data_IF_315490986386
#
_entry.id   IF_315490986386
#
_cell.length_a   1.000
_cell.length_b   1.000
_cell.length_c   1.000
_cell.angle_alpha   90.00
_cell.angle_beta   90.00
_cell.angle_gamma   90.00
#
_symmetry.space_group_name_H-M   'P 1'
#
loop_
_entity.id
_entity.type
_entity.pdbx_description
1 polymer ?
#
# COMPACT_ATOMS: atom_id res chain seq x y z
N UNK A 1 20.10 6.45 11.70
CA UNK A 1 19.14 8.12 12.76
C UNK A 1 20.38 8.35 12.83
N UNK A 2 20.53 9.64 12.70
CA UNK A 2 21.39 10.74 13.02
C UNK A 2 20.94 11.36 14.35
N UNK A 3 22.60 11.43 15.55
CA UNK A 3 22.20 12.01 16.77
C UNK A 3 22.25 13.52 16.21
N UNK A 4 22.62 13.85 15.55
CA UNK A 4 22.80 15.27 15.55
C UNK A 4 22.29 16.66 15.29
N UNK A 5 21.06 16.79 16.37
CA UNK A 5 20.17 17.78 16.40
C UNK A 5 19.78 17.00 18.37
N UNK A 6 20.46 17.78 19.12
CA UNK A 6 19.59 17.52 20.55
C UNK A 6 18.31 18.00 20.97
N UNK A 7 17.17 17.88 19.79
CA UNK A 7 16.11 17.89 20.09
C UNK A 7 15.32 16.64 20.85
N UNK A 8 14.13 16.62 20.95
CA UNK A 8 13.96 15.40 21.56
C UNK A 8 13.95 14.10 20.19
N UNK A 9 14.05 13.09 20.29
CA UNK A 9 14.43 11.74 19.73
C UNK A 9 12.90 11.87 18.41
N UNK A 10 13.02 12.26 17.19
CA UNK A 10 11.88 11.75 16.42
C UNK A 10 11.05 10.94 16.32
N UNK A 11 9.91 10.72 16.94
CA UNK A 11 8.54 9.75 17.33
C UNK A 11 7.50 9.32 16.16
N UNK A 12 7.47 8.61 15.51
CA UNK A 12 6.30 8.22 14.82
C UNK A 12 5.79 7.00 15.20
N UNK A 13 4.67 6.61 15.39
CA UNK A 13 4.10 5.14 15.28
C UNK A 13 3.90 4.51 14.22
N UNK A 14 4.01 2.89 13.99
CA UNK A 14 3.85 2.64 13.12
C UNK A 14 2.68 1.73 13.55
N UNK A 15 1.79 1.99 12.71
CA UNK A 15 0.16 1.31 12.67
C UNK A 15 0.30 0.17 11.58
N UNK A 16 0.33 -1.03 12.59
CA UNK A 16 0.09 -2.17 11.18
C UNK A 16 -1.89 -2.76 11.19
N UNK A 17 -2.59 -2.83 10.24
CA UNK A 17 -3.28 -3.64 10.40
C UNK A 17 -3.39 -4.47 9.56
N UNK A 18 -4.38 -5.81 10.81
CA UNK A 18 -4.14 -7.28 9.96
C UNK A 18 -5.87 -7.69 10.07
N UNK A 19 -5.49 -8.79 9.34
CA UNK A 19 -6.90 -9.70 8.93
C UNK A 19 -6.63 -10.39 10.39
N UNK A 20 -8.35 -10.82 11.00
CA UNK A 20 -8.46 -12.27 11.92
C UNK A 20 -7.35 -13.49 11.30
N UNK A 21 -7.19 -13.65 9.87
CA UNK A 21 -6.18 -14.43 9.46
C UNK A 21 -5.17 -14.36 9.91
N UNK A 22 -4.78 -13.21 10.04
CA UNK A 22 -2.81 -12.77 10.07
C UNK A 22 -2.57 -12.19 11.26
N UNK A 23 -3.52 -11.40 11.90
CA UNK A 23 -2.99 -10.90 13.34
C UNK A 23 -1.76 -11.80 14.23
N UNK A 24 -2.06 -13.24 14.74
CA UNK A 24 -1.45 -13.15 15.59
C UNK A 24 -0.29 -13.78 14.94
N UNK A 25 -0.02 -14.57 13.79
CA UNK A 25 1.30 -14.68 13.11
C UNK A 25 2.01 -13.42 12.58
N UNK A 26 1.17 -12.21 12.11
CA UNK A 26 2.28 -11.23 12.25
C UNK A 26 2.65 -10.65 13.72
N UNK A 27 1.89 -10.59 14.57
CA UNK A 27 2.51 -10.23 16.08
C UNK A 27 3.78 -10.90 16.93
N UNK A 28 3.22 -12.00 16.46
CA UNK A 28 4.54 -13.56 16.71
C UNK A 28 6.18 -13.07 16.07
N UNK A 29 6.32 -12.96 14.91
CA UNK A 29 6.58 -12.59 14.11
C UNK A 29 7.89 -11.13 14.34
N UNK A 30 7.06 -10.11 14.59
CA UNK A 30 7.72 -9.00 15.50
C UNK A 30 7.78 -8.93 16.54
N UNK A 31 7.47 -10.21 17.70
CA UNK A 31 7.85 -10.18 19.05
C UNK A 31 9.20 -11.04 18.37
N UNK A 32 9.34 -12.14 17.43
CA UNK A 32 10.38 -12.66 17.44
C UNK A 32 11.63 -12.18 17.09
N UNK A 33 11.60 -11.15 16.27
CA UNK A 33 12.45 -9.86 15.85
C UNK A 33 12.79 -8.80 16.53
N UNK A 34 12.20 -8.77 17.64
CA UNK A 34 12.65 -7.63 19.00
C UNK A 34 11.81 -6.54 17.88
N UNK A 35 10.82 -6.07 17.31
CA UNK A 35 10.43 -5.09 16.83
C UNK A 35 11.40 -4.37 15.87
N UNK A 36 12.45 -5.43 15.35
CA UNK A 36 13.28 -4.75 14.40
C UNK A 36 14.11 -2.96 14.60
N UNK A 37 14.02 -3.24 16.48
CA UNK A 37 14.73 -2.04 17.05
C UNK A 37 13.68 -1.17 17.14
N UNK A 38 12.39 -1.07 16.58
CA UNK A 38 11.33 -0.06 17.24
C UNK A 38 11.01 -0.71 19.00
N UNK A 39 10.29 0.50 19.79
CA UNK A 39 10.06 0.16 21.05
C UNK A 39 8.66 -0.52 20.90
N UNK A 40 8.53 -1.70 21.02
CA UNK A 40 6.98 -2.35 21.38
C UNK A 40 5.17 -1.37 21.41
N UNK A 41 6.01 -0.57 22.11
CA UNK A 41 4.84 0.83 22.31
C UNK A 41 4.55 1.87 21.52
N UNK A 42 5.67 1.71 19.89
CA UNK A 42 5.41 2.46 18.80
C UNK A 42 4.99 1.57 17.76
N UNK A 43 4.70 0.15 18.07
CA UNK A 43 4.08 -0.08 16.99
C UNK A 43 2.76 -0.90 17.51
N UNK A 44 1.77 -0.20 16.75
CA UNK A 44 0.05 -0.59 16.81
C UNK A 44 -0.47 -1.42 16.20
N UNK A 45 -0.92 -2.65 16.61
CA UNK A 45 -1.42 -3.58 15.55
C UNK A 45 -2.81 -3.26 15.89
N UNK A 46 -3.78 -3.49 15.19
CA UNK A 46 -5.13 -3.11 15.03
C UNK A 46 -5.71 -4.77 13.90
N UNK A 47 -7.21 -5.15 14.64
CA UNK A 47 -7.58 -5.88 12.94
C UNK A 47 -8.72 -5.16 12.59
N UNK A 48 -8.98 -5.15 11.10
CA UNK A 48 -9.95 -5.05 10.53
C UNK A 48 -10.94 -6.38 10.77
N UNK A 49 -12.13 -5.99 10.80
CA UNK A 49 -13.30 -6.57 10.74
C UNK A 49 -13.64 -7.49 9.73
N UNK A 50 -14.83 -8.67 9.82
CA UNK A 50 -15.09 -9.27 8.48
C UNK A 50 -16.62 -9.06 8.50
N UNK A 51 -17.03 -9.19 7.20
CA UNK A 51 -18.64 -8.85 6.60
C UNK A 51 -19.21 -10.49 6.47
N UNK A 52 -20.12 -11.01 6.86
CA UNK A 52 -20.79 -12.24 6.23
C UNK A 52 -20.85 -11.75 4.80
N UNK A 53 -20.45 -13.08 4.20
CA UNK A 53 -21.20 -13.72 2.84
C UNK A 53 -22.23 -13.53 2.39
N UNK A 54 -23.14 -13.15 1.72
CA UNK A 54 -24.56 -13.13 1.08
C UNK A 54 -24.10 -13.68 -0.07
N UNK A 55 -25.75 -14.79 0.20
CA UNK A 55 -26.26 -14.46 -1.74
C UNK A 55 -26.56 -13.49 -2.18
N UNK A 56 -27.19 -13.99 -3.72
CA UNK A 56 -27.63 -12.59 -4.27
C UNK A 56 -29.04 -11.92 -4.16
N UNK A 57 -29.47 -12.98 -3.32
CA UNK A 57 -30.70 -12.58 -2.34
C UNK A 57 -30.55 -12.17 -1.26
N UNK A 58 -29.57 -11.59 -0.65
CA UNK A 58 -29.45 -11.03 0.70
C UNK A 58 -29.26 -12.09 1.87
N UNK A 59 -29.11 -13.30 1.92
CA UNK A 59 -29.36 -14.64 2.60
C UNK A 59 -27.85 -14.60 3.14
N UNK A 60 -27.48 -14.78 4.61
CA UNK A 60 -26.08 -15.47 5.09
C UNK A 60 -26.11 -16.75 4.36
N UNK A 61 -24.41 -16.67 4.10
CA UNK A 61 -23.83 -18.13 3.47
C UNK A 61 -22.66 -18.27 4.86
N UNK A 62 -23.52 -19.64 4.92
CA UNK A 62 -22.78 -21.04 5.91
C UNK A 62 -21.69 -21.70 5.46
N UNK A 63 -20.54 -21.29 5.66
CA UNK A 63 -19.43 -22.22 5.82
C UNK A 63 -18.95 -23.60 6.35
N UNK A 64 -19.79 -23.57 7.41
CA UNK A 64 -20.35 -25.14 7.85
C UNK A 64 -21.72 -24.60 8.44
N UNK A 65 -22.08 -26.13 8.69
CA UNK A 65 -23.85 -26.07 9.71
C UNK A 65 -23.01 -25.01 11.22
N UNK A 66 -22.14 -24.71 11.82
CA UNK A 66 -21.93 -23.99 12.81
C UNK A 66 -20.75 -22.83 12.27
N UNK A 67 -20.46 -22.16 11.16
CA UNK A 67 -20.04 -21.04 10.95
C UNK A 67 -20.33 -20.16 9.78
N UNK A 68 -20.33 -19.21 9.84
CA UNK A 68 -20.60 -18.21 8.83
C UNK A 68 -19.72 -18.18 7.96
N UNK A 69 -19.78 -17.88 6.41
CA UNK A 69 -18.92 -17.86 5.40
C UNK A 69 -18.38 -16.05 5.70
N UNK A 70 -17.40 -15.66 5.76
CA UNK A 70 -16.62 -14.41 6.16
C UNK A 70 -15.70 -13.51 5.24
N UNK A 71 -15.82 -12.50 4.69
CA UNK A 71 -15.05 -11.64 4.04
C UNK A 71 -14.51 -10.85 4.92
N UNK A 72 -13.12 -10.24 4.95
CA UNK A 72 -12.57 -9.07 5.35
C UNK A 72 -13.30 -7.91 4.56
N UNK A 73 -13.53 -6.29 5.44
CA UNK A 73 -13.89 -5.53 4.39
C UNK A 73 -13.23 -5.12 3.50
N UNK A 74 -12.39 -5.22 3.10
CA UNK A 74 -10.90 -4.96 1.97
C UNK A 74 -10.48 -3.88 2.59
N UNK A 75 -9.21 -3.51 1.74
CA UNK A 75 -8.41 -2.50 2.46
C UNK A 75 -8.91 -0.98 2.78
N UNK A 76 -10.38 -0.72 2.55
CA UNK A 76 -11.03 0.36 3.29
C UNK A 76 -11.82 0.09 4.68
N UNK A 77 -11.52 -1.35 4.73
CA UNK A 77 -12.07 -1.71 6.63
C UNK A 77 -11.18 -1.08 7.56
N UNK A 78 -9.91 -0.30 6.96
CA UNK A 78 -8.94 0.32 7.58
C UNK A 78 -9.60 1.52 8.21
N UNK A 79 -10.62 1.94 8.08
CA UNK A 79 -11.33 3.00 8.47
C UNK A 79 -12.38 3.34 10.01
N UNK A 80 -13.06 2.11 9.93
CA UNK A 80 -13.89 1.36 11.09
C UNK A 80 -13.09 0.55 11.66
N UNK A 81 -12.24 0.18 10.76
CA UNK A 81 -11.12 -0.57 12.25
C UNK A 81 -10.14 0.38 12.89
N UNK A 82 -9.52 1.69 12.88
CA UNK A 82 -9.21 2.85 13.41
C UNK A 82 -10.10 3.72 14.46
N UNK A 83 -11.35 3.13 13.79
CA UNK A 83 -12.22 3.99 15.07
C UNK A 83 -12.70 2.70 16.12
N UNK A 84 -13.04 1.79 16.34
CA UNK A 84 -12.92 0.56 16.55
C UNK A 84 -11.90 0.09 17.58
N UNK A 85 -10.67 0.37 16.85
CA UNK A 85 -9.11 0.12 17.68
C UNK A 85 -8.80 0.86 18.61
N UNK A 86 -9.73 2.25 18.81
CA UNK A 86 -8.67 3.32 19.57
C UNK A 86 -7.68 3.53 19.12
N UNK A 87 -7.31 3.23 17.73
CA UNK A 87 -6.15 3.81 16.89
C UNK A 87 -6.02 5.23 16.97
N UNK A 88 -7.57 5.53 16.40
CA UNK A 88 -7.76 7.25 15.48
C UNK A 88 -7.66 7.99 16.96
N UNK A 89 -8.41 7.36 18.32
CA UNK A 89 -8.47 8.31 19.40
C UNK A 89 -7.13 8.85 19.90
N UNK A 90 -6.02 7.46 19.99
CA UNK A 90 -4.73 7.75 20.16
C UNK A 90 -4.11 8.44 19.09
N UNK A 91 -4.26 8.66 18.17
CA UNK A 91 -3.07 9.33 16.86
C UNK A 91 -3.61 10.72 17.85
N UNK A 92 -5.13 11.50 17.58
CA UNK A 92 -5.36 12.56 18.39
C UNK A 92 -4.82 12.90 19.49
N UNK A 93 -5.02 12.09 20.80
CA UNK A 93 -4.70 12.30 22.12
C UNK A 93 -2.70 12.21 22.24
N UNK A 94 -2.00 11.71 21.09
CA UNK A 94 -0.40 11.75 20.65
C UNK A 94 0.08 13.14 19.65
N UNK A 95 -1.19 13.59 19.24
CA UNK A 95 -1.04 14.89 18.46
C UNK A 95 -0.59 14.84 17.05
N UNK A 96 -0.40 13.54 16.69
CA UNK A 96 -0.21 13.17 15.03
C UNK A 96 -1.03 14.14 14.13
N UNK A 97 -0.67 14.51 13.28
CA UNK A 97 -1.88 15.29 11.97
C UNK A 97 -1.78 14.46 11.43
N UNK A 98 -0.87 13.59 10.77
CA UNK A 98 -1.02 12.75 9.15
C UNK A 98 -1.00 11.00 9.44
N UNK A 99 -1.39 10.83 8.11
CA UNK A 99 -0.81 9.48 7.96
C UNK A 99 -0.31 9.13 6.94
N UNK A 100 0.72 8.46 6.68
CA UNK A 100 1.20 7.65 5.41
C UNK A 100 0.57 6.79 5.21
N UNK A 101 -0.41 6.18 4.60
CA UNK A 101 -0.59 4.54 4.24
C UNK A 101 0.12 4.31 3.11
N UNK A 102 0.39 3.33 3.11
CA UNK A 102 0.69 2.24 1.77
C UNK A 102 0.45 0.86 1.72
N UNK A 103 0.50 0.20 0.69
CA UNK A 103 0.44 -1.52 0.79
C UNK A 103 1.71 -2.33 1.35
N UNK A 104 1.67 -3.45 1.89
CA UNK A 104 2.67 -4.00 2.37
C UNK A 104 3.34 -4.67 1.29
N UNK A 105 3.26 -4.96 0.14
CA UNK A 105 3.68 -5.85 -1.09
C UNK A 105 4.90 -4.71 -2.03
N UNK A 106 4.75 -3.87 -1.75
CA UNK A 106 6.04 -2.88 -2.16
C UNK A 106 7.11 -2.40 -1.71
N UNK A 107 8.28 -3.69 -2.00
CA UNK A 107 10.19 -3.20 -1.51
C UNK A 107 10.52 -1.85 -1.56
N UNK A 108 9.72 -1.71 -2.65
CA UNK A 108 10.45 -0.07 -2.99
C UNK A 108 9.78 1.19 -2.40
N UNK A 109 8.52 0.68 -1.65
CA UNK A 109 7.75 1.51 -0.85
C UNK A 109 8.79 2.47 0.11
N UNK A 110 8.57 4.24 0.29
CA UNK A 110 9.39 5.13 1.46
C UNK A 110 8.64 5.16 2.25
N UNK A 111 8.73 4.08 3.04
CA UNK A 111 7.87 4.72 4.29
C UNK A 111 7.87 5.97 5.10
N UNK A 112 6.72 6.54 5.53
CA UNK A 112 6.78 8.17 5.85
C UNK A 112 7.45 8.91 5.00
N UNK A 113 7.60 9.22 3.65
CA UNK A 113 8.32 9.80 2.61
C UNK A 113 8.45 10.81 3.07
N UNK A 114 9.14 11.77 3.55
CA UNK A 114 9.23 13.65 3.84
C UNK A 114 8.86 14.31 2.22
N UNK A 115 8.99 13.74 0.90
CA UNK A 115 8.98 14.44 -0.15
C UNK A 115 7.29 14.67 -0.44
N UNK A 116 6.17 13.10 -0.35
CA UNK A 116 5.36 13.35 -0.28
C UNK A 116 4.50 13.56 0.87
N UNK A 117 4.92 13.61 1.47
CA UNK A 117 4.39 14.23 3.41
C UNK A 117 4.69 15.66 3.20
N UNK A 118 5.46 16.01 2.97
CA UNK A 118 5.96 17.50 2.54
C UNK A 118 5.40 18.03 1.61
N UNK A 119 4.55 17.89 0.66
CA UNK A 119 4.50 18.02 -0.79
C UNK A 119 2.67 18.54 -0.63
N UNK A 120 2.25 16.94 0.17
CA UNK A 120 0.51 17.11 0.91
C UNK A 120 0.56 18.35 1.95
N UNK A 121 1.65 18.52 2.80
CA UNK A 121 1.49 19.58 3.76
C UNK A 121 1.81 20.98 2.96
N UNK A 122 2.42 20.83 1.90
CA UNK A 122 2.56 22.62 1.54
C UNK A 122 1.27 22.85 0.89
N UNK A 123 0.84 22.01 0.23
CA UNK A 123 -1.14 21.81 -0.66
C UNK A 123 -1.91 21.74 0.25
N UNK A 124 -1.63 22.07 1.57
CA UNK A 124 -2.79 21.70 2.80
C UNK A 124 -3.76 21.23 2.60
N UNK A 125 -2.98 19.40 2.09
CA UNK A 125 -4.45 19.14 1.78
C UNK A 125 -4.64 17.62 3.05
N UNK A 126 -6.30 17.49 2.52
CA UNK A 126 -6.67 16.61 3.35
C UNK A 126 -6.25 14.86 3.44
N UNK A 127 -6.42 15.05 2.06
CA UNK A 127 -5.89 13.60 1.86
C UNK A 127 -4.52 13.91 -0.17
N UNK A 128 -4.43 12.57 0.20
CA UNK A 128 -3.21 12.53 -1.00
C UNK A 128 -2.94 11.12 -1.97
N UNK A 129 -2.66 11.35 -2.67
CA UNK A 129 -2.13 9.80 -3.59
C UNK A 129 -0.66 9.92 -4.67
N UNK A 130 -0.17 9.04 -4.09
CA UNK A 130 1.16 9.07 -5.04
C UNK A 130 0.89 7.69 -6.01
N UNK A 131 1.55 8.27 -6.99
CA UNK A 131 1.24 7.20 -8.24
C UNK A 131 2.41 7.32 -9.04
N UNK A 132 2.69 6.17 -10.06
CA UNK A 132 3.35 6.27 -11.05
C UNK A 132 2.49 6.98 -12.66
N UNK A 133 3.31 6.80 -13.23
CA UNK A 133 2.76 6.40 -14.82
C UNK A 133 2.18 4.82 -15.26
N UNK A 134 1.50 4.90 -16.01
CA UNK A 134 1.46 3.38 -16.12
C UNK A 134 1.88 2.88 -17.37
N UNK A 135 2.81 1.89 -17.28
CA UNK A 135 3.71 1.34 -18.28
C UNK A 135 2.87 1.10 -19.74
N UNK A 136 1.70 0.70 -19.81
CA UNK A 136 1.08 0.32 -20.72
C UNK A 136 -0.21 0.75 -20.48
N UNK A 137 -1.42 0.74 -21.81
CA UNK A 137 -2.67 0.83 -21.62
C UNK A 137 -3.12 -0.67 -20.92
N UNK A 138 -2.49 -1.50 -21.07
CA UNK A 138 -3.11 -2.75 -20.11
C UNK A 138 -2.20 -3.16 -19.14
N UNK A 139 -1.90 -2.21 -18.14
CA UNK A 139 -1.64 -2.16 -16.86
C UNK A 139 -2.19 -2.58 -16.16
N UNK A 140 -2.92 -3.45 -15.19
CA UNK A 140 -3.69 -3.36 -14.09
C UNK A 140 -3.75 -2.99 -12.94
N UNK A 141 -4.16 -1.84 -13.15
CA UNK A 141 -3.82 -0.58 -11.86
C UNK A 141 -4.99 0.41 -12.30
N UNK A 142 -5.54 0.85 -11.28
CA UNK A 142 -6.46 1.92 -11.12
C UNK A 142 -5.84 3.20 -11.33
N UNK A 143 -6.98 3.99 -11.99
CA UNK A 143 -5.85 5.27 -12.36
C UNK A 143 -6.67 6.56 -11.50
N UNK A 144 -6.19 7.76 -10.82
CA UNK A 144 -6.56 9.13 -10.67
C UNK A 144 -7.40 9.81 -11.66
N UNK A 145 -8.61 9.87 -12.12
CA UNK A 145 -9.73 10.43 -12.70
C UNK A 145 -10.18 11.38 -11.82
N UNK A 146 -11.51 12.20 -12.61
CA UNK A 146 -12.42 12.99 -12.26
C UNK A 146 -13.80 11.85 -12.57
N UNK A 147 -14.58 11.48 -11.24
CA UNK A 147 -15.75 10.92 -11.53
C UNK A 147 -16.95 11.85 -11.12
N UNK A 148 -17.96 12.20 -11.74
CA UNK A 148 -18.71 13.20 -11.20
C UNK A 148 -18.24 14.44 -11.45
N UNK A 149 -16.70 14.59 -11.30
CA UNK A 149 -16.15 15.93 -11.08
C UNK A 149 -15.44 16.08 -10.03
N UNK A 150 -15.50 14.92 -9.45
CA UNK A 150 -15.03 15.14 -8.08
C UNK A 150 -13.74 14.05 -8.56
N UNK A 151 -12.51 14.29 -7.89
CA UNK A 151 -11.07 12.86 -7.69
C UNK A 151 -11.57 11.65 -7.12
N UNK A 152 -11.54 10.92 -7.50
CA UNK A 152 -11.50 9.44 -7.80
C UNK A 152 -10.36 8.12 -8.17
N UNK A 153 -9.96 6.96 -7.98
CA UNK A 153 -9.45 6.12 -8.69
C UNK A 153 -10.68 5.62 -9.47
N UNK A 154 -10.67 5.24 -10.68
CA UNK A 154 -11.33 4.43 -11.52
C UNK A 154 -10.28 2.98 -11.60
N UNK A 155 -10.69 2.06 -11.70
CA UNK A 155 -10.26 0.73 -11.34
C UNK A 155 -10.32 0.22 -13.15
N UNK A 156 -8.99 -0.35 -13.11
CA UNK A 156 -8.78 -0.81 -14.51
C UNK A 156 -10.05 -1.41 -15.42
N UNK A 157 -10.88 -2.14 -14.11
CA UNK A 157 -11.83 -3.06 -14.91
C UNK A 157 -13.28 -2.03 -15.00
N UNK A 158 -13.10 -0.78 -14.83
CA UNK A 158 -13.85 -0.01 -15.17
C UNK A 158 -13.83 1.05 -16.51
N UNK A 159 -12.71 0.74 -16.97
CA UNK A 159 -12.42 1.66 -18.01
C UNK A 159 -12.61 0.89 -19.20
N UNK A 160 -12.93 1.94 -20.34
CA UNK A 160 -13.23 1.04 -21.33
C UNK A 160 -11.99 1.07 -22.38
N UNK A 161 -12.01 0.29 -23.88
CA UNK A 161 -10.28 0.16 -24.21
C UNK A 161 -10.38 1.68 -25.06
N UNK A 162 -11.46 2.36 -25.30
CA UNK A 162 -11.11 3.55 -25.45
C UNK A 162 -10.59 4.92 -25.00
N UNK A 163 -10.75 4.72 -23.90
CA UNK A 163 -10.32 5.60 -22.46
C UNK A 163 -8.78 4.74 -22.05
N UNK A 164 -8.44 3.41 -22.03
CA UNK A 164 -7.87 2.70 -21.81
C UNK A 164 -6.53 3.17 -22.54
N UNK A 165 -6.30 3.43 -23.81
CA UNK A 165 -5.75 3.62 -25.26
C UNK A 165 -5.65 5.06 -25.66
N UNK A 166 -6.21 5.83 -25.31
CA UNK A 166 -6.42 7.64 -25.35
C UNK A 166 -4.62 8.31 -24.83
N UNK A 167 -4.80 8.78 -25.96
CA UNK A 167 -3.43 9.81 -25.54
C UNK A 167 -3.32 11.18 -25.77
N UNK A 168 -3.00 11.89 -25.22
CA UNK A 168 -2.86 13.38 -25.23
C UNK A 168 -2.09 13.69 -26.35
N UNK A 169 -1.57 15.14 -26.86
CA UNK A 169 -0.95 15.81 -27.79
C UNK A 169 0.46 15.08 -27.84
N UNK A 170 1.24 14.76 -27.07
CA UNK A 170 2.68 14.18 -26.55
C UNK A 170 2.61 12.79 -26.48
N UNK A 171 1.49 11.98 -26.95
CA UNK A 171 1.56 11.01 -27.00
C UNK A 171 1.54 9.89 -25.39
N UNK A 172 1.31 10.95 -24.23
CA UNK A 172 1.38 10.44 -23.26
C UNK A 172 -0.32 9.79 -23.06
N UNK A 173 -0.90 8.86 -22.42
CA UNK A 173 -1.74 8.24 -21.78
C UNK A 173 -2.65 9.33 -20.95
N UNK A 174 -4.06 9.79 -21.50
CA UNK A 174 -4.61 10.54 -20.83
C UNK A 174 -5.22 9.91 -18.93
N UNK A 175 -5.71 8.94 -19.20
CA UNK A 175 -5.23 7.77 -18.63
C UNK A 175 -4.25 7.17 -17.67
N UNK A 176 -2.69 8.12 -17.38
CA UNK A 176 -2.11 7.62 -16.94
C UNK A 176 -1.50 7.28 -15.88
N UNK A 177 -1.57 8.25 -14.91
CA UNK A 177 -1.72 8.29 -13.44
C UNK A 177 -2.07 7.12 -12.25
N UNK A 178 -1.30 5.76 -12.41
CA UNK A 178 -1.50 4.55 -11.78
C UNK A 178 -2.00 5.03 -10.11
N UNK A 179 -2.55 4.35 -9.68
CA UNK A 179 -2.81 4.23 -8.15
C UNK A 179 -1.87 3.62 -7.96
N UNK A 180 -0.30 3.86 -6.94
CA UNK A 180 0.50 2.35 -6.21
C UNK A 180 0.06 2.22 -4.78
N UNK A 181 -1.01 2.55 -4.49
CA UNK A 181 -1.72 2.45 -2.78
C UNK A 181 -0.86 3.23 -1.68
N UNK A 182 -0.35 4.38 -2.03
CA UNK A 182 0.37 5.27 -1.14
C UNK A 182 -0.04 6.59 -1.23
N UNK A 183 -1.14 6.93 0.23
CA UNK A 183 -1.74 7.64 0.21
C UNK A 183 -1.51 8.57 1.47
N UNK A 184 -1.67 9.74 1.46
CA UNK A 184 -1.80 10.66 2.53
C UNK A 184 -2.91 10.88 3.20
N UNK A 185 -3.33 11.08 4.47
CA UNK A 185 -4.42 11.54 5.07
C UNK A 185 -4.16 12.15 6.30
N UNK A 186 -4.67 13.51 6.42
CA UNK A 186 -4.78 14.21 7.63
C UNK A 186 -6.00 13.67 8.78
N UNK A 187 -5.37 13.49 9.96
CA UNK A 187 -6.10 13.23 11.23
C UNK A 187 -8.07 13.27 11.51
N UNK A 188 -7.77 14.55 10.86
CA UNK A 188 -9.38 16.00 11.07
C UNK A 188 -9.85 15.02 9.55
N UNK A 189 -9.49 14.89 8.38
CA UNK A 189 -10.03 14.09 7.28
C UNK A 189 -10.64 13.01 8.08
N UNK A 190 -10.33 11.96 8.32
CA UNK A 190 -10.52 10.72 9.05
C UNK A 190 -11.22 11.00 9.71
N UNK A 191 -11.67 11.77 11.09
CA UNK A 191 -12.21 12.21 11.66
C UNK A 191 -13.40 12.75 11.63
N UNK A 192 -13.34 13.57 10.88
CA UNK A 192 -14.19 14.97 11.01
C UNK A 192 -15.25 14.31 9.50
N UNK A 193 -14.57 13.98 8.51
CA UNK A 193 -15.26 13.29 7.16
C UNK A 193 -15.91 12.11 6.62
N UNK A 194 -14.93 11.87 6.69
CA UNK A 194 -14.20 9.66 6.36
C UNK A 194 -15.38 9.05 7.71
N UNK A 195 -15.10 8.93 8.76
CA UNK A 195 -15.65 8.54 9.97
C UNK A 195 -17.02 8.27 9.59
N UNK A 196 -17.84 9.38 9.79
CA UNK A 196 -19.16 9.80 9.76
C UNK A 196 -19.98 9.83 8.47
N UNK A 197 -19.58 9.02 7.28
CA UNK A 197 -19.78 8.55 6.43
C UNK A 197 -19.43 7.33 5.89
N UNK A 198 -18.95 6.40 6.66
CA UNK A 198 -18.33 5.04 6.86
C UNK A 198 -19.27 4.10 5.97
N UNK A 199 -20.02 4.15 6.85
CA UNK A 199 -21.29 2.99 6.06
C UNK A 199 -21.77 2.91 4.78
N UNK A 200 -21.77 4.02 4.15
CA UNK A 200 -21.85 4.04 2.69
C UNK A 200 -21.07 3.73 1.44
N UNK A 201 -19.62 3.19 1.52
CA UNK A 201 -18.40 2.89 1.14
C UNK A 201 -18.40 1.30 0.67
N UNK A 202 -19.24 0.55 0.75
CA UNK A 202 -18.93 -1.08 0.59
C UNK A 202 -19.96 -0.94 -0.88
N UNK A 203 -18.58 -1.85 -1.72
CA UNK A 203 -19.38 -2.28 -2.83
C UNK A 203 -19.80 -3.44 -3.22
N UNK A 204 -20.22 -4.12 -4.16
CA UNK A 204 -20.64 -5.52 -4.10
C UNK A 204 -19.78 -6.71 -4.83
N UNK A 205 -19.40 -7.08 -4.73
CA UNK A 205 -18.29 -8.11 -5.64
C UNK A 205 -18.92 -9.42 -5.44
N UNK A 206 -19.20 -9.80 -7.01
CA UNK A 206 -19.61 -11.73 -7.17
C UNK A 206 -18.67 -12.39 -7.24
N UNK A 207 -18.49 -13.85 -6.35
CA UNK A 207 -17.87 -14.52 -6.11
C UNK A 207 -17.78 -15.65 -6.15
N UNK A 208 -17.38 -16.77 -6.40
CA UNK A 208 -17.28 -18.51 -6.21
C UNK A 208 -17.28 -18.29 -4.31
N UNK A 209 -18.04 -18.59 -3.52
CA UNK A 209 -18.01 -18.71 -2.25
C UNK A 209 -18.52 -20.07 -1.67
N UNK A 210 -17.46 -21.06 -1.44
CA UNK A 210 -17.71 -21.85 -0.87
C UNK A 210 -18.63 -22.01 0.65
N UNK A 211 -19.39 -23.50 0.43
CA UNK A 211 -20.60 -23.20 1.77
C UNK A 211 -20.72 -24.18 1.82
N UNK A 212 -21.82 -24.54 2.94
CA UNK A 212 -22.29 -25.73 3.52
C UNK A 212 -23.40 -26.22 2.91
N UNK A 213 -23.50 -27.25 2.19
CA UNK A 213 -24.30 -28.32 1.55
C UNK A 213 -25.50 -28.58 2.28
N UNK A 214 -26.29 -29.16 1.81
CA UNK A 214 -28.09 -29.88 3.08
C UNK A 214 -27.19 -30.92 3.61
N UNK A 215 -26.12 -31.69 3.36
CA UNK A 215 -25.49 -32.67 4.28
C UNK A 215 -24.37 -32.16 5.46
N UNK A 216 -24.42 -30.68 5.40
CA UNK A 216 -23.55 -30.12 6.21
C UNK A 216 -21.90 -30.38 5.40
N UNK A 217 -21.45 -31.06 3.75
CA UNK A 217 -20.33 -31.11 3.97
C UNK A 217 -20.18 -30.11 2.72
N UNK A 218 -18.53 -29.55 2.49
CA UNK A 218 -18.38 -28.11 2.56
C UNK A 218 -18.32 -28.32 0.72
N UNK A 219 -19.24 -27.64 -0.09
CA UNK A 219 -19.30 -27.50 -1.57
C UNK A 219 -18.43 -26.65 -1.80
N UNK A 220 -17.75 -26.58 -2.89
CA UNK A 220 -17.02 -25.44 -3.53
C UNK A 220 -18.11 -25.34 -5.24
N UNK A 221 -18.69 -24.11 -5.34
CA UNK A 221 -19.33 -23.26 -6.43
C UNK A 221 -18.36 -23.60 -8.03
N UNK A 222 -19.05 -24.03 -8.81
CA UNK A 222 -19.03 -24.18 -10.43
C UNK A 222 -19.28 -22.70 -10.84
N UNK A 223 -19.63 -21.86 -10.76
CA UNK A 223 -20.57 -20.44 -10.95
C UNK A 223 -20.59 -19.57 -9.74
N UNK A 224 -20.18 -17.99 -9.39
CA UNK A 224 -20.63 -17.01 -8.72
C UNK A 224 -22.08 -17.58 -8.02
N UNK A 225 -22.18 -17.31 -6.80
CA UNK A 225 -22.76 -17.87 -6.07
C UNK A 225 -23.12 -16.69 -4.53
N UNK A 226 -22.54 -15.91 -4.56
CA UNK A 226 -22.99 -15.21 -3.94
C UNK A 226 -21.74 -13.76 -3.99
N UNK A 227 -22.30 -12.31 -2.89
CA UNK A 227 -21.76 -11.23 -2.71
C UNK A 227 -21.40 -11.02 -1.37
N UNK A 228 -19.59 -10.75 -1.80
CA UNK A 228 -18.88 -9.94 -1.06
C UNK A 228 -19.21 -8.43 -0.83
N UNK A 229 -19.10 -7.88 0.42
CA UNK A 229 -18.99 -6.35 0.56
C UNK A 229 -17.45 -5.76 0.77
N UNK A 230 -17.27 -5.21 0.07
CA UNK A 230 -15.48 -4.61 -0.03
C UNK A 230 -15.88 -2.98 0.45
N UNK A 231 -15.16 -2.59 0.64
CA UNK A 231 -14.36 -1.12 0.61
C UNK A 231 -13.47 -1.01 0.03
N UNK A 232 -12.93 0.07 -1.24
CA UNK A 232 -11.60 0.41 -1.04
C UNK A 232 -11.04 1.63 -0.37
N UNK A 233 -9.81 1.79 -0.02
CA UNK A 233 -9.20 2.63 0.86
C UNK A 233 -9.39 3.98 -0.08
N UNK A 234 -9.11 4.04 -1.39
CA UNK A 234 -9.43 5.40 -2.02
C UNK A 234 -10.99 5.91 -1.88
N UNK A 235 -11.74 5.30 -1.61
CA UNK A 235 -13.51 5.48 -1.61
C UNK A 235 -13.44 6.94 -1.24
N UNK A 236 -12.71 7.30 -0.41
CA UNK A 236 -12.95 8.21 0.33
C UNK A 236 -12.14 9.46 -0.34
N UNK A 237 -11.85 9.55 -1.98
CA UNK A 237 -11.00 11.13 -2.37
C UNK A 237 -12.09 11.36 -2.86
N UNK A 238 -13.05 10.94 -3.19
CA UNK A 238 -14.38 12.08 -3.42
C UNK A 238 -14.92 12.96 -2.34
N UNK A 239 -14.62 12.54 -1.50
CA UNK A 239 -14.93 13.39 0.15
C UNK A 239 -13.81 14.45 0.33
N UNK A 240 -12.36 13.92 -0.18
CA UNK A 240 -11.99 15.11 -0.32
C UNK A 240 -11.91 16.91 -0.83
N UNK A 241 -11.72 17.64 0.33
CA UNK A 241 -11.59 18.93 -0.34
C UNK A 241 -10.61 19.43 -1.02
N UNK A 242 -9.25 18.88 -0.55
CA UNK A 242 -8.14 19.66 -1.59
C UNK A 242 -7.28 18.17 -1.17
N UNK A 243 -7.18 17.49 -2.52
CA UNK A 243 -6.52 16.11 -2.83
C UNK A 243 -5.43 16.69 -3.66
N UNK A 244 -4.20 16.14 -2.96
CA UNK A 244 -2.63 16.27 -3.44
C UNK A 244 -2.04 14.84 -4.34
N UNK A 245 -1.78 15.24 -5.56
CA UNK A 245 -1.32 13.88 -6.51
C UNK A 245 -0.13 14.52 -6.59
N UNK A 246 0.83 12.84 -6.52
CA UNK A 246 2.12 13.44 -6.66
C UNK A 246 2.51 11.63 -7.54
N UNK A 247 3.16 12.56 -8.82
CA UNK A 247 3.88 11.62 -9.59
C UNK A 247 5.08 11.03 -9.36
N UNK A 248 5.49 10.18 -9.10
CA UNK A 248 7.17 9.88 -8.80
C UNK A 248 7.85 9.02 -9.84
N UNK A 249 8.88 8.00 -9.55
CA UNK A 249 9.58 7.13 -10.76
C UNK A 249 9.16 5.75 -10.46
N UNK A 250 8.60 4.89 -11.16
CA UNK A 250 8.23 3.70 -10.63
C UNK A 250 9.64 2.91 -10.46
N UNK A 251 10.77 3.32 -10.84
CA UNK A 251 11.90 2.83 -10.57
C UNK A 251 12.66 2.85 -9.35
N UNK A 252 12.07 4.18 -8.56
CA UNK A 252 12.58 3.95 -7.23
C UNK A 252 11.89 3.55 -6.39
N UNK A 253 10.04 3.39 -6.73
CA UNK A 253 9.39 3.58 -5.53
C UNK A 253 8.10 2.63 -5.21
N UNK A 254 8.04 1.87 -6.95
CA UNK A 254 6.90 0.83 -7.27
C UNK A 254 7.61 -0.48 -7.79
N UNK A 255 7.26 -1.95 -7.21
CA UNK A 255 7.91 -3.04 -7.15
C UNK A 255 7.43 -4.02 -6.87
N UNK A 256 6.00 -4.15 -7.08
CA UNK A 256 4.74 -5.25 -6.57
C UNK A 256 4.98 -6.23 -6.37
N UNK A 257 4.43 -7.24 -5.19
CA UNK A 257 4.53 -8.66 -5.35
C UNK A 257 3.03 -9.01 -4.88
N UNK A 258 2.72 -9.90 -6.26
CA UNK A 258 1.61 -9.95 -6.21
C UNK A 258 1.32 -11.58 -6.93
N UNK A 259 2.58 -11.87 -7.83
CA UNK A 259 2.64 -13.58 -8.39
C UNK A 259 3.31 -13.97 -7.68
N UNK A 260 3.76 -15.57 -7.99
CA UNK A 260 4.58 -16.30 -7.69
C UNK A 260 6.22 -16.20 -8.10
N UNK A 261 6.74 -16.85 -7.41
CA UNK A 261 8.10 -16.99 -8.06
C UNK A 261 8.50 -17.22 -9.24
N UNK A 262 9.23 -17.04 -9.94
CA UNK A 262 9.46 -17.37 -11.71
C UNK A 262 8.36 -16.88 -12.68
N UNK A 263 7.73 -15.83 -12.50
CA UNK A 263 6.42 -14.70 -12.73
C UNK A 263 7.14 -13.73 -13.43
N UNK A 264 7.14 -13.23 -14.75
CA UNK A 264 7.78 -12.12 -15.23
C UNK A 264 7.38 -10.85 -14.85
N UNK A 265 6.52 -10.59 -14.27
CA UNK A 265 6.27 -9.34 -13.72
C UNK A 265 5.89 -9.53 -12.35
N UNK A 266 5.45 -8.66 -11.76
CA UNK A 266 5.34 -8.19 -9.84
C UNK A 266 5.16 -9.40 -8.82
N UNK A 267 6.24 -10.43 -8.86
CA UNK A 267 7.15 -11.44 -8.39
C UNK A 267 8.13 -11.03 -7.87
N UNK A 268 8.11 -11.97 -6.64
CA UNK A 268 9.66 -11.99 -6.08
C UNK A 268 11.03 -11.79 -6.65
N UNK A 269 11.55 -12.48 -7.62
CA UNK A 269 12.18 -11.78 -8.52
C UNK A 269 12.52 -10.85 -9.57
N UNK A 270 11.45 -10.19 -9.96
CA UNK A 270 10.92 -8.94 -10.43
C UNK A 270 11.27 -8.00 -9.30
N UNK A 271 10.70 -7.97 -8.03
CA UNK A 271 10.83 -7.12 -6.89
C UNK A 271 12.46 -7.05 -6.76
N UNK A 272 13.35 -8.10 -6.89
CA UNK A 272 14.89 -7.90 -6.01
C UNK A 272 15.76 -7.65 -6.98
N UNK A 273 15.24 -8.04 -8.77
CA UNK A 273 15.73 -7.37 -9.48
C UNK A 273 16.01 -5.74 -9.58
N UNK A 274 14.54 -5.04 -9.15
CA UNK A 274 14.37 -3.86 -8.98
C UNK A 274 15.29 -2.89 -8.26
N UNK A 275 15.02 -3.51 -6.88
CA UNK A 275 15.70 -3.50 -5.72
C UNK A 275 17.27 -3.33 -6.00
N UNK A 276 17.52 -4.61 -6.90
CA UNK A 276 19.28 -4.68 -7.05
C UNK A 276 20.08 -3.21 -7.80
N UNK A 277 18.87 -3.28 -9.24
CA UNK A 277 18.97 -2.06 -10.21
C UNK A 277 18.66 -0.55 -9.41
N UNK A 278 18.12 -0.27 -8.31
CA UNK A 278 17.99 0.92 -7.10
C UNK A 278 19.20 0.78 -6.82
N UNK A 279 19.77 0.04 -5.82
CA UNK A 279 20.96 -0.08 -4.85
C UNK A 279 22.17 0.37 -5.94
N UNK A 280 22.11 -0.11 -6.94
CA UNK A 280 23.12 -0.27 -7.80
C UNK A 280 23.46 1.44 -8.74
N UNK A 281 22.29 2.04 -9.01
CA UNK A 281 21.87 3.21 -9.33
C UNK A 281 22.46 4.44 -7.95
N UNK A 282 22.21 4.25 -7.03
CA UNK A 282 22.56 4.69 -6.09
C UNK A 282 23.93 5.01 -5.31
N UNK A 283 24.79 3.68 -5.68
CA UNK A 283 26.30 3.81 -5.62
C UNK A 283 27.14 4.37 -7.07
N UNK A 284 26.78 3.98 -7.67
CA UNK A 284 27.34 5.03 -8.88
C UNK A 284 27.01 6.16 -9.11
N UNK A 285 25.77 7.08 -8.78
CA UNK A 285 25.34 7.83 -8.48
C UNK A 285 26.39 8.65 -7.68
N UNK A 286 26.74 8.16 -6.64
CA UNK A 286 27.28 8.54 -5.25
C UNK A 286 28.80 8.63 -5.66
N UNK A 287 29.37 7.96 -7.02
CA UNK A 287 30.81 7.82 -7.66
C UNK A 287 31.20 6.92 -7.15
N UNK A 288 30.75 5.77 -6.95
CA UNK A 288 31.45 4.48 -6.59
C UNK A 288 31.49 3.44 -8.35
N UNK A 289 32.14 2.63 -8.54
CA UNK A 289 32.05 1.75 -9.26
C UNK A 289 31.52 0.47 -8.71
N UNK A 290 31.27 -0.59 -9.50
CA UNK A 290 30.13 -1.80 -9.59
C UNK A 290 31.35 -2.54 -10.13
N UNK A 291 31.63 -3.53 -9.82
CA UNK A 291 32.78 -4.84 -10.12
C UNK A 291 31.87 -6.32 -10.54
N UNK A 292 31.39 -6.77 -11.12
CA UNK A 292 30.82 -7.93 -11.28
C UNK A 292 29.56 -8.60 -12.82
N UNK A 293 28.83 -9.00 -12.07
CA UNK A 293 27.86 -9.31 -13.39
C UNK A 293 26.73 -8.49 -12.76
N UNK A 294 25.45 -7.86 -13.85
CA UNK A 294 24.62 -7.65 -13.91
C UNK A 294 23.84 -7.73 -12.92
N UNK A 295 23.56 -9.06 -12.57
CA UNK A 295 22.63 -9.69 -11.80
C UNK A 295 22.77 -10.23 -10.91
N UNK A 296 24.30 -9.96 -9.95
CA UNK A 296 24.75 -10.07 -8.72
C UNK A 296 24.30 -8.94 -8.02
N UNK A 297 24.35 -9.29 -7.03
CA UNK A 297 22.95 -8.59 -5.89
C UNK A 297 23.89 -7.50 -5.52
N UNK A 298 23.60 -6.21 -5.25
CA UNK A 298 23.89 -4.69 -4.41
C UNK A 298 22.55 -4.54 -3.96
N UNK A 299 23.15 -4.50 -2.75
CA UNK A 299 21.88 -4.07 -1.64
C UNK A 299 22.29 -3.37 -0.65
N UNK A 300 21.27 -2.16 -0.41
CA UNK A 300 22.02 -0.68 0.13
C UNK A 300 20.89 -1.25 1.55
N UNK A 301 20.95 -1.02 2.75
CA UNK A 301 20.18 -0.89 4.03
C UNK A 301 19.90 -0.03 4.26
N UNK A 302 18.15 0.09 4.42
CA UNK A 302 17.81 1.46 4.82
C UNK A 302 18.40 2.28 5.88
N UNK A 303 18.91 1.56 6.95
CA UNK A 303 19.95 2.38 8.19
C UNK A 303 21.21 3.29 7.93
N UNK A 304 21.52 2.73 6.53
CA UNK A 304 22.69 3.46 5.80
C UNK A 304 22.23 4.42 4.90
N UNK A 305 20.98 4.41 4.16
CA UNK A 305 20.46 5.33 3.03
C UNK A 305 19.23 4.99 2.90
N UNK A 306 18.25 5.79 2.74
CA UNK A 306 16.94 5.88 2.89
C UNK A 306 16.63 6.20 1.14
N UNK A 307 17.40 7.08 0.29
CA UNK A 307 16.61 7.67 -0.94
C UNK A 307 17.95 7.53 -1.58
N UNK A 308 18.97 7.17 -1.02
CA UNK A 308 20.48 7.18 -1.78
C UNK A 308 21.59 8.50 -1.71
N UNK A 309 20.92 8.86 -0.55
CA UNK A 309 21.83 10.04 0.36
C UNK A 309 22.68 9.53 0.79
N UNK A 310 24.41 10.16 1.31
CA UNK A 310 25.01 9.49 2.13
C UNK A 310 26.31 8.41 1.73
N UNK A 311 25.80 8.19 1.20
CA UNK A 311 26.84 6.77 -0.06
C UNK A 311 27.92 7.52 -0.18
N UNK A 312 28.59 9.11 -0.68
CA UNK A 312 29.84 9.11 -1.37
C UNK A 312 30.56 9.24 -0.18
N UNK A 313 30.99 8.97 0.86
CA UNK A 313 32.23 8.91 1.84
C UNK A 313 32.01 7.58 2.24
N UNK A 314 31.00 6.44 1.77
CA UNK A 314 30.93 4.97 1.59
C UNK A 314 31.92 4.33 0.31
N UNK A 315 31.26 5.38 -0.79
CA UNK A 315 31.66 4.15 -2.18
C UNK A 315 32.59 5.39 -3.23
N UNK A 316 32.72 6.67 -2.99
CA UNK A 316 32.89 7.36 -3.96
C UNK A 316 34.58 7.32 -4.29
N UNK A 317 35.05 6.88 -5.56
CA UNK A 317 36.46 6.69 -6.08
C UNK A 317 36.69 4.95 -5.67
N UNK A 318 35.88 4.80 -5.25
CA UNK A 318 36.13 2.87 -4.84
C UNK A 318 35.18 1.88 -6.06
N UNK A 319 36.15 0.82 -6.28
CA UNK A 319 35.32 -0.23 -6.65
C UNK A 319 34.76 -1.11 -5.57
N UNK A 320 33.34 -1.83 -5.71
CA UNK A 320 32.59 -2.40 -5.44
C UNK A 320 32.26 -3.84 -5.97
N UNK A 321 32.75 -5.20 -5.39
CA UNK A 321 32.70 -5.87 -6.00
C UNK A 321 31.26 -6.50 -5.32
N UNK A 322 30.47 -6.79 -6.59
CA UNK A 322 29.39 -7.55 -6.72
C UNK A 322 29.55 -9.54 -6.42
N UNK A 323 28.85 -10.25 -5.34
CA UNK A 323 27.54 -9.80 -4.58
C UNK A 323 28.03 -8.35 -3.41
N UNK A 324 27.48 -7.88 -3.45
CA UNK A 324 27.70 -7.08 -1.70
C UNK A 324 26.33 -6.46 -0.82
N UNK A 325 26.52 -6.49 0.38
CA UNK A 325 25.21 -5.80 1.20
C UNK A 325 26.37 -4.84 2.03
N UNK A 326 26.06 -3.35 1.93
CA UNK A 326 26.53 -1.97 2.35
C UNK A 326 25.21 -1.93 3.36
N UNK A 327 25.94 -2.52 4.63
CA UNK A 327 25.01 -2.17 6.02
C UNK A 327 25.61 -0.92 7.05
#
# INVERSE_FOLDING_TARGET
MSSEAGGPKPWMPFLVMTSPMTHKQTVDFFEQHSYFGMTKEDVWFFEQGTMPCLTPEGKIILESPGSIACNPYGNGGVYPALKKSGCLDKLLSTGVKSLHVFSVDNPLCRPADPRFVGYCLSKNADCGNKCVWKASPEEKVGVMAKKGGRPSVVEYSELDDARKTLRDSNGRLVFGAGNICNHFFSVDFLTEVVVPKMSTMFHLAHKKIPYAGEDGKPVKPESNNGVKLEAFIFDVFPMSSRIAILETFREEEFAPVKNAPGTASDSPDSARSMVNLLCRKWVEKAGGKIDGDANAVVEVSPLVSYAGEGLTERVAGKTISAPCHLE
#
